data_IF_195658796642
#
_entry.id   IF_195658796642
#
_cell.length_a   1.000
_cell.length_b   1.000
_cell.length_c   1.000
_cell.angle_alpha   90.00
_cell.angle_beta   90.00
_cell.angle_gamma   90.00
#
_symmetry.space_group_name_H-M   'P 1'
#
loop_
_entity.id
_entity.type
_entity.pdbx_description
1 polymer ?
#
# COMPACT_ATOMS: atom_id res chain seq x y z
N UNK A 1 0.68 -1.55 20.48
CA UNK A 1 1.93 -1.94 19.91
C UNK A 1 1.86 -3.19 19.04
N UNK A 2 1.46 -2.71 17.37
CA UNK A 2 0.66 -3.87 17.17
C UNK A 2 1.26 -5.10 16.32
N UNK A 3 0.65 -6.05 16.62
CA UNK A 3 1.09 -7.74 16.89
C UNK A 3 2.24 -7.81 15.54
N UNK A 4 2.24 -7.21 13.85
CA UNK A 4 2.76 -7.32 12.92
C UNK A 4 4.34 -6.61 13.38
N UNK A 5 4.07 -5.08 13.63
CA UNK A 5 5.10 -4.60 14.15
C UNK A 5 5.82 -5.10 15.07
N UNK A 6 5.19 -5.66 16.39
CA UNK A 6 6.07 -6.74 17.05
C UNK A 6 7.33 -8.24 16.31
N UNK A 7 5.88 -8.56 15.31
CA UNK A 7 6.86 -9.79 14.33
C UNK A 7 7.90 -9.17 13.54
N UNK A 8 7.50 -8.14 13.00
CA UNK A 8 8.93 -7.54 12.37
C UNK A 8 10.11 -7.42 13.18
N UNK A 9 9.73 -6.71 13.90
CA UNK A 9 11.01 -6.30 15.11
C UNK A 9 11.79 -7.59 15.85
N UNK A 10 11.37 -8.55 15.61
CA UNK A 10 11.25 -10.08 16.44
C UNK A 10 12.13 -10.60 15.57
N UNK A 11 11.60 -10.61 13.82
CA UNK A 11 12.23 -11.17 12.61
C UNK A 11 13.41 -10.20 12.87
N UNK A 12 13.57 -8.97 12.85
CA UNK A 12 14.72 -8.36 12.43
C UNK A 12 16.19 -8.43 13.71
N UNK A 13 15.50 -8.75 15.25
CA UNK A 13 15.89 -9.68 15.89
C UNK A 13 17.06 -10.66 15.74
N UNK A 14 16.55 -11.42 15.37
CA UNK A 14 17.09 -12.56 14.83
C UNK A 14 17.62 -13.10 13.48
N UNK A 15 17.52 -11.73 12.77
CA UNK A 15 18.20 -11.69 11.76
C UNK A 15 19.44 -11.00 11.74
N UNK A 16 20.50 -10.52 10.41
CA UNK A 16 21.68 -9.80 10.75
C UNK A 16 21.19 -8.15 9.80
N UNK A 17 19.64 -8.08 9.76
CA UNK A 17 19.46 -7.46 8.86
C UNK A 17 18.69 -5.68 10.01
N UNK A 18 19.03 -5.98 10.76
CA UNK A 18 18.34 -5.03 11.90
C UNK A 18 19.47 -3.49 11.54
N UNK A 19 20.51 -3.75 11.01
CA UNK A 19 21.54 -2.41 10.94
C UNK A 19 20.75 -1.37 9.75
N UNK A 20 19.96 -2.25 8.54
CA UNK A 20 20.23 -1.66 7.48
C UNK A 20 18.78 -1.81 7.21
N UNK A 21 17.94 -1.72 7.94
CA UNK A 21 16.55 -1.81 7.92
C UNK A 21 15.52 -1.05 9.56
N UNK A 22 14.98 -0.11 8.58
CA UNK A 22 14.02 0.97 10.17
C UNK A 22 12.81 0.59 9.47
N UNK A 23 11.61 0.27 11.00
CA UNK A 23 10.38 0.29 10.37
C UNK A 23 9.87 1.31 11.54
N UNK A 24 8.88 2.06 10.79
CA UNK A 24 8.17 2.77 10.85
C UNK A 24 6.46 2.31 11.32
N UNK A 25 5.97 2.71 12.23
CA UNK A 25 5.11 1.71 13.18
C UNK A 25 3.83 3.21 12.73
N UNK A 26 3.83 3.83 11.70
CA UNK A 26 2.44 4.48 11.40
C UNK A 26 1.81 4.44 10.37
N UNK A 27 0.75 4.69 10.71
CA UNK A 27 -0.21 4.53 9.53
C UNK A 27 0.27 5.81 8.06
N UNK A 28 -0.29 5.37 7.03
CA UNK A 28 0.13 6.86 5.87
C UNK A 28 -1.12 7.67 5.63
N UNK A 29 -1.02 9.17 5.52
CA UNK A 29 -2.18 9.15 4.91
C UNK A 29 -1.69 10.49 4.53
N UNK A 30 -2.22 11.53 4.12
CA UNK A 30 -1.79 12.77 3.35
C UNK A 30 -2.40 13.72 4.62
N UNK A 31 -2.94 13.88 5.52
CA UNK A 31 -3.08 14.63 6.37
C UNK A 31 -2.47 13.71 7.68
N UNK A 32 -1.43 14.47 8.85
CA UNK A 32 -1.23 13.78 10.43
C UNK A 32 -2.74 13.80 10.98
N UNK A 33 -2.94 12.33 11.29
CA UNK A 33 -4.11 12.46 12.18
C UNK A 33 -4.04 11.22 13.11
N UNK A 34 -4.32 10.92 14.45
CA UNK A 34 -4.55 10.06 14.98
C UNK A 34 -6.03 8.80 15.03
N UNK A 35 -5.72 7.62 14.26
CA UNK A 35 -6.69 6.81 13.99
C UNK A 35 -6.19 5.67 14.58
N UNK A 36 -7.52 4.96 14.71
CA UNK A 36 -7.58 3.37 15.20
C UNK A 36 -7.22 2.73 13.85
N UNK A 37 -6.07 1.43 14.67
CA UNK A 37 -6.50 0.46 14.09
C UNK A 37 -7.13 -0.71 14.62
N UNK A 38 -8.18 -1.58 13.96
CA UNK A 38 -8.82 -3.30 14.33
C UNK A 38 -8.99 -4.01 13.50
N UNK A 39 -9.25 -5.14 13.21
CA UNK A 39 -9.17 -6.03 13.05
C UNK A 39 -10.43 -6.96 13.14
N UNK A 40 -10.49 -8.45 12.57
CA UNK A 40 -11.41 -9.36 13.21
C UNK A 40 -11.22 -9.90 14.26
N UNK A 41 -11.95 -10.75 15.18
CA UNK A 41 -11.43 -11.74 16.31
C UNK A 41 -10.77 -13.06 15.94
N UNK A 42 -10.64 -13.25 14.56
CA UNK A 42 -10.70 -14.71 13.76
C UNK A 42 -9.64 -14.67 12.85
N UNK A 43 -9.19 -13.13 12.44
CA UNK A 43 -8.44 -13.16 11.40
C UNK A 43 -7.62 -11.62 11.77
N UNK A 44 -6.53 -11.64 12.90
CA UNK A 44 -5.91 -10.59 13.30
C UNK A 44 -5.07 -9.86 12.48
N UNK A 45 -4.38 -10.68 11.11
CA UNK A 45 -4.10 -10.17 10.31
C UNK A 45 -4.38 -8.79 9.22
N UNK A 46 -6.05 -9.25 9.28
CA UNK A 46 -6.37 -7.95 8.29
C UNK A 46 -6.63 -6.91 8.88
N UNK A 47 -5.76 -6.25 8.74
CA UNK A 47 -5.80 -4.73 10.25
C UNK A 47 -6.86 -3.44 9.06
N UNK A 48 -7.32 -3.16 9.30
CA UNK A 48 -8.67 -1.93 9.07
C UNK A 48 -8.03 -0.61 9.90
N UNK A 49 -7.85 0.38 9.21
CA UNK A 49 -7.25 1.98 9.84
C UNK A 49 -8.68 2.74 9.62
N UNK A 50 -8.53 3.53 10.69
CA UNK A 50 -9.90 4.71 10.56
C UNK A 50 -9.43 5.59 11.44
N UNK A 51 -9.57 7.16 10.91
CA UNK A 51 -8.58 8.11 11.28
C UNK A 51 -9.87 9.12 10.87
N UNK A 52 -9.73 10.48 11.65
CA UNK A 52 -11.00 11.21 11.87
C UNK A 52 -11.41 11.55 13.40
N UNK A 53 -11.34 10.33 14.32
CA UNK A 53 -11.26 10.02 15.64
C UNK A 53 -11.55 11.38 16.48
N UNK A 54 -12.40 12.10 16.96
CA UNK A 54 -12.64 13.30 18.10
C UNK A 54 -12.94 12.32 19.11
N UNK A 55 -13.89 11.55 18.98
CA UNK A 55 -13.51 10.72 20.86
C UNK A 55 -13.98 9.02 20.80
N UNK A 56 -13.69 8.78 21.81
CA UNK A 56 -13.60 7.47 21.88
C UNK A 56 -15.50 7.13 21.51
N UNK A 57 -16.57 7.71 21.95
CA UNK A 57 -17.77 7.42 21.54
C UNK A 57 -18.02 7.11 20.06
N UNK A 58 -17.65 7.83 19.01
CA UNK A 58 -17.59 7.40 17.69
C UNK A 58 -16.93 6.26 17.30
N UNK A 59 -15.98 5.57 18.24
CA UNK A 59 -15.66 3.82 17.55
C UNK A 59 -16.59 2.82 18.08
N UNK A 60 -17.47 3.03 19.05
CA UNK A 60 -18.31 2.01 18.73
C UNK A 60 -19.43 2.15 17.61
N UNK A 61 -19.25 2.68 16.99
CA UNK A 61 -20.28 3.10 15.19
C UNK A 61 -19.22 2.83 14.54
N UNK A 62 -17.98 2.70 14.50
CA UNK A 62 -17.07 2.69 13.53
C UNK A 62 -16.93 0.82 13.31
N UNK A 63 -16.38 0.42 14.43
CA UNK A 63 -16.14 -0.96 14.71
C UNK A 63 -16.80 -1.88 14.68
N UNK A 64 -17.27 -3.03 13.65
CA UNK A 64 -18.38 -3.59 13.21
C UNK A 64 -18.65 -4.72 15.01
N UNK A 65 -19.16 -5.36 14.60
CA UNK A 65 -19.39 -6.46 15.21
C UNK A 65 -18.74 -7.53 15.14
N UNK A 66 -17.60 -8.35 15.91
CA UNK A 66 -17.02 -9.48 15.68
C UNK A 66 -15.38 -8.67 15.40
N UNK A 67 -15.10 -7.32 15.24
CA UNK A 67 -13.78 -7.18 15.33
C UNK A 67 -13.37 -6.04 16.58
N UNK A 68 -12.34 -6.01 16.99
CA UNK A 68 -11.59 -5.43 18.23
C UNK A 68 -10.23 -4.31 17.82
N UNK A 69 -10.52 -2.90 18.44
CA UNK A 69 -9.40 -2.00 18.32
C UNK A 69 -7.94 -2.62 19.32
N UNK A 70 -7.34 -2.92 17.85
CA UNK A 70 -5.58 -3.61 17.84
C UNK A 70 -4.93 -2.06 19.25
N UNK A 71 -5.39 -1.07 18.38
CA UNK A 71 -3.85 -0.42 18.54
C UNK A 71 -4.50 1.35 17.98
N UNK A 72 -4.55 1.88 18.87
CA UNK A 72 -4.39 3.75 18.33
C UNK A 72 -2.72 3.91 17.77
N UNK A 73 -3.62 4.75 16.48
CA UNK A 73 -2.27 4.79 15.59
C UNK A 73 -1.96 5.80 15.35
N UNK A 74 -0.83 6.71 14.77
CA UNK A 74 -0.76 8.03 14.54
C UNK A 74 -0.55 7.90 12.82
N UNK A 75 -1.03 8.68 11.86
CA UNK A 75 -0.72 8.44 10.72
C UNK A 75 0.56 9.87 10.09
N UNK A 76 0.84 9.24 9.25
CA UNK A 76 2.04 10.43 8.81
C UNK A 76 2.18 10.27 7.15
N UNK A 77 2.82 11.34 6.49
CA UNK A 77 3.09 11.57 4.73
C UNK A 77 4.00 10.45 4.64
N UNK A 78 4.16 9.54 3.72
CA UNK A 78 5.07 8.81 3.64
C UNK A 78 6.35 9.63 3.09
N UNK A 79 5.99 10.97 2.09
CA UNK A 79 7.31 12.03 1.77
C UNK A 79 7.91 12.93 2.70
N UNK A 80 7.38 12.62 4.41
CA UNK A 80 7.82 12.97 5.38
C UNK A 80 9.11 11.80 5.69
N UNK A 81 8.94 10.08 5.86
CA UNK A 81 9.45 10.03 6.30
C UNK A 81 10.84 9.19 5.71
N UNK A 82 10.32 9.09 3.88
CA UNK A 82 11.90 8.92 3.06
C UNK A 82 11.36 10.31 2.30
N UNK A 83 12.88 10.73 2.24
CA UNK A 83 13.26 11.85 1.07
C UNK A 83 14.58 11.64 0.31
N UNK A 84 14.15 10.29 -0.37
CA UNK A 84 15.98 9.95 -0.84
C UNK A 84 15.05 9.12 -2.39
N UNK A 85 15.77 8.91 -3.09
CA UNK A 85 15.60 8.14 -4.29
C UNK A 85 15.47 6.54 -3.56
N UNK A 86 14.13 6.16 -4.56
CA UNK A 86 14.16 4.55 -4.25
C UNK A 86 14.17 4.16 -5.36
N UNK A 87 15.01 2.75 -5.14
CA UNK A 87 14.95 1.79 -6.38
C UNK A 87 13.90 0.67 -6.38
N UNK A 88 13.28 0.11 -5.39
CA UNK A 88 12.59 -1.15 -5.32
C UNK A 88 11.34 0.00 -4.00
N UNK A 89 10.02 0.15 -4.86
CA UNK A 89 8.50 0.19 -3.51
C UNK A 89 7.50 -0.91 -3.35
N UNK A 90 7.15 -1.77 -2.51
CA UNK A 90 6.37 -2.97 -2.52
C UNK A 90 5.35 -2.54 -1.98
N UNK A 91 4.00 -1.99 -2.15
CA UNK A 91 2.80 -1.75 -1.79
C UNK A 91 2.12 -2.87 -1.58
N UNK A 92 1.21 -3.06 -0.21
CA UNK A 92 0.50 -4.35 -0.16
C UNK A 92 -0.78 -3.65 1.13
N UNK A 93 -1.47 -3.15 0.79
CA UNK A 93 -2.32 -2.33 1.86
C UNK A 93 -3.56 -2.33 1.67
N UNK A 94 -3.78 -3.26 1.35
CA UNK A 94 -5.51 -4.06 1.48
C UNK A 94 -6.66 -3.19 1.01
N UNK A 95 -6.14 -2.29 -0.09
CA UNK A 95 -7.41 -1.61 -0.97
C UNK A 95 -6.95 0.21 -0.74
N UNK A 96 -6.12 0.47 0.23
CA UNK A 96 -5.27 1.36 0.49
C UNK A 96 -4.79 2.27 -0.20
N UNK A 97 -4.37 1.39 -1.19
CA UNK A 97 -3.09 1.98 -2.28
C UNK A 97 -3.27 3.20 -2.36
N UNK A 98 -4.34 3.79 -2.95
CA UNK A 98 -4.60 5.41 -3.07
C UNK A 98 -3.75 6.34 -2.75
N UNK A 99 -4.40 5.85 -1.10
CA UNK A 99 -4.42 7.03 0.11
C UNK A 99 -2.59 6.65 0.47
N UNK A 100 -2.13 5.69 0.31
CA UNK A 100 -0.55 5.64 0.62
C UNK A 100 -0.13 6.22 -0.12
N UNK A 101 -0.29 6.52 -1.61
CA UNK A 101 0.44 7.10 -2.54
C UNK A 101 0.36 8.98 -2.59
N UNK A 102 -0.71 9.27 -1.92
CA UNK A 102 -1.39 10.19 -2.22
C UNK A 102 -0.71 10.85 -0.81
N UNK A 103 -0.04 9.81 0.01
CA UNK A 103 0.68 10.47 1.41
C UNK A 103 2.35 10.64 0.72
N UNK A 104 2.44 10.06 -0.24
CA UNK A 104 3.64 10.45 -0.94
C UNK A 104 4.16 11.13 -2.11
N UNK A 105 3.09 12.42 -2.40
CA UNK A 105 3.20 12.88 -3.38
C UNK A 105 4.67 13.91 -3.62
N UNK A 106 5.15 14.38 -2.46
CA UNK A 106 6.26 15.03 -2.56
C UNK A 106 7.56 14.55 -2.80
N UNK A 107 7.37 12.86 -2.42
CA UNK A 107 8.30 11.77 -2.99
C UNK A 107 8.46 11.77 -4.33
N UNK A 108 7.49 11.42 -5.09
CA UNK A 108 7.33 11.10 -6.28
C UNK A 108 7.75 12.24 -7.28
N UNK A 109 7.39 13.29 -7.05
CA UNK A 109 7.71 14.90 -8.13
C UNK A 109 9.06 14.92 -7.66
N UNK A 110 10.01 14.45 -6.59
CA UNK A 110 11.10 15.02 -6.44
C UNK A 110 12.47 13.90 -6.07
N UNK A 111 11.37 13.18 -6.07
CA UNK A 111 13.09 11.67 -5.78
C UNK A 111 12.54 11.01 -7.12
N UNK A 112 13.16 9.49 -7.63
CA UNK A 112 12.85 8.79 -8.68
C UNK A 112 12.50 7.71 -7.73
N UNK A 113 11.55 7.00 -7.51
CA UNK A 113 11.11 6.09 -7.30
C UNK A 113 11.18 4.89 -8.85
N UNK A 114 12.11 4.32 -9.18
CA UNK A 114 12.51 3.10 -10.08
C UNK A 114 11.34 2.10 -10.33
N UNK A 115 11.46 1.17 -9.29
CA UNK A 115 10.26 0.27 -9.67
C UNK A 115 9.06 0.00 -8.54
N UNK A 116 8.10 0.08 -8.91
CA UNK A 116 7.01 -0.04 -7.61
C UNK A 116 6.24 -1.69 -8.19
N UNK A 117 6.17 -2.45 -6.98
CA UNK A 117 5.05 -3.55 -6.82
C UNK A 117 3.56 -3.01 -6.31
N UNK A 118 2.90 -3.16 -6.77
CA UNK A 118 1.74 -3.48 -6.23
C UNK A 118 0.74 -4.68 -6.24
N UNK A 119 0.16 -4.82 -5.28
CA UNK A 119 -1.38 -5.72 -4.60
C UNK A 119 -2.26 -4.71 -5.27
N UNK A 120 -2.99 -4.94 -6.65
CA UNK A 120 -3.84 -4.00 -6.84
C UNK A 120 -5.71 -4.98 -6.89
N UNK A 121 -5.93 -4.29 -6.02
CA UNK A 121 -7.55 -4.92 -5.80
C UNK A 121 -8.77 -3.82 -6.01
N UNK A 122 -8.83 -3.69 -7.28
CA UNK A 122 -9.79 -2.32 -7.66
C UNK A 122 -11.32 -2.85 -6.94
N UNK A 123 -11.97 -3.94 -6.38
CA UNK A 123 -12.66 -4.13 -5.24
C UNK A 123 -12.73 -3.66 -4.00
N UNK A 124 -11.77 -4.09 -3.32
CA UNK A 124 -11.08 -3.53 -1.97
C UNK A 124 -11.07 -1.70 -1.98
N UNK A 125 -10.17 -1.43 -2.90
CA UNK A 125 -10.12 0.14 -3.55
C UNK A 125 -11.45 0.71 -3.44
N UNK A 126 -12.46 0.47 -3.99
CA UNK A 126 -13.83 0.61 -4.30
C UNK A 126 -14.71 0.61 -2.67
N UNK A 127 -14.47 0.03 -1.72
CA UNK A 127 -14.79 -0.53 -0.75
C UNK A 127 -14.09 0.57 0.51
N UNK A 128 -13.40 0.65 0.27
CA UNK A 128 -12.06 1.82 0.95
C UNK A 128 -12.58 3.37 0.40
N UNK A 129 -13.81 3.50 -0.71
CA UNK A 129 -14.00 4.67 -1.15
C UNK A 129 -12.89 5.18 -1.96
N UNK A 130 -11.98 4.66 -2.81
CA UNK A 130 -10.68 4.97 -3.79
C UNK A 130 -11.24 4.55 -5.16
N UNK A 131 -10.99 5.69 -5.77
CA UNK A 131 -11.24 5.76 -7.37
C UNK A 131 -10.00 4.55 -7.97
N UNK A 132 -9.81 3.18 -8.38
CA UNK A 132 -9.06 2.60 -8.93
C UNK A 132 -8.18 3.19 -10.18
N UNK A 133 -9.07 3.62 -11.24
CA UNK A 133 -8.61 4.53 -11.95
C UNK A 133 -7.62 5.82 -11.50
N UNK A 134 -8.09 5.91 -10.73
CA UNK A 134 -7.05 7.84 -10.09
C UNK A 134 -5.88 7.03 -9.71
N UNK A 135 -5.48 5.81 -8.88
CA UNK A 135 -4.78 5.24 -8.45
C UNK A 135 -3.59 4.52 -10.19
N UNK A 136 -4.26 3.98 -11.01
CA UNK A 136 -3.60 3.47 -12.37
C UNK A 136 -3.19 5.31 -12.85
N UNK A 137 -3.79 5.91 -13.17
CA UNK A 137 -3.75 7.34 -13.26
C UNK A 137 -2.39 8.13 -13.05
N UNK A 138 -2.44 8.21 -11.74
CA UNK A 138 -1.30 8.92 -10.82
C UNK A 138 -0.20 8.32 -11.42
N UNK A 139 0.40 6.78 -11.31
CA UNK A 139 1.82 6.33 -11.99
C UNK A 139 1.67 6.71 -13.81
N UNK A 140 1.07 6.62 -14.67
CA UNK A 140 0.81 6.92 -15.88
C UNK A 140 1.08 8.46 -16.18
N UNK A 141 0.74 9.19 -15.46
CA UNK A 141 0.67 10.76 -15.43
C UNK A 141 1.81 11.13 -15.07
N UNK A 142 2.96 10.10 -14.50
CA UNK A 142 4.25 10.77 -14.11
C UNK A 142 5.18 9.79 -14.80
N UNK A 143 4.93 9.31 -15.72
CA UNK A 143 5.87 8.56 -16.76
C UNK A 143 5.79 7.20 -16.26
N UNK A 144 5.17 6.66 -15.43
CA UNK A 144 5.33 4.97 -15.62
C UNK A 144 4.80 4.29 -16.44
N UNK A 145 5.15 3.16 -16.53
CA UNK A 145 4.69 2.13 -17.57
C UNK A 145 4.34 1.03 -16.80
N UNK A 146 2.82 0.35 -16.53
CA UNK A 146 2.20 -0.46 -16.45
C UNK A 146 2.41 -1.73 -16.97
N UNK A 147 2.68 -2.49 -16.21
CA UNK A 147 2.81 -4.24 -16.00
C UNK A 147 2.16 -5.20 -15.37
N UNK A 148 1.52 -6.20 -15.31
CA UNK A 148 1.07 -7.41 -15.08
C UNK A 148 2.41 -8.38 -14.40
N UNK A 149 2.24 -8.49 -13.61
CA UNK A 149 3.39 -9.67 -12.50
C UNK A 149 2.51 -10.85 -13.40
N UNK A 150 2.40 -11.81 -14.61
CA UNK A 150 1.98 -13.03 -14.32
C UNK A 150 1.88 -14.20 -13.59
N UNK A 151 1.27 -14.72 -12.74
CA UNK A 151 0.97 -15.87 -11.84
C UNK A 151 0.76 -17.33 -12.60
N UNK A 152 0.91 -18.49 -12.73
CA UNK A 152 2.13 -18.91 -12.30
C UNK A 152 3.37 -19.23 -12.64
N UNK A 153 4.41 -19.03 -12.29
CA UNK A 153 6.01 -19.62 -12.03
C UNK A 153 6.51 -20.21 -11.27
N UNK A 154 6.92 -21.89 -11.45
CA UNK A 154 6.88 -22.82 -9.72
C UNK A 154 8.11 -21.80 -9.48
N UNK A 155 8.75 -21.24 -9.52
CA UNK A 155 10.31 -20.30 -8.77
C UNK A 155 10.08 -19.22 -8.59
N UNK A 156 10.35 -18.72 -7.74
CA UNK A 156 10.39 -17.41 -7.41
C UNK A 156 11.48 -16.23 -7.52
N UNK A 157 12.67 -17.39 -8.09
CA UNK A 157 14.03 -17.05 -9.00
C UNK A 157 13.56 -16.67 -10.08
N UNK A 158 12.90 -17.29 -10.79
CA UNK A 158 12.58 -17.10 -12.20
C UNK A 158 11.13 -15.92 -12.57
N UNK A 159 11.58 -14.79 -11.62
CA UNK A 159 10.65 -13.86 -12.18
C UNK A 159 11.17 -12.51 -12.53
N UNK A 160 11.51 -12.78 -13.69
CA UNK A 160 12.33 -11.49 -14.96
C UNK A 160 11.93 -10.40 -15.41
N UNK A 161 12.31 -9.17 -15.43
CA UNK A 161 11.74 -8.03 -15.74
C UNK A 161 11.27 -8.68 -17.66
N UNK A 162 11.54 -9.54 -18.14
CA UNK A 162 11.17 -10.29 -19.34
C UNK A 162 9.77 -10.74 -19.48
N UNK A 163 9.17 -11.32 -18.12
CA UNK A 163 8.11 -11.44 -18.79
C UNK A 163 6.32 -11.15 -18.51
N UNK A 164 6.79 -9.50 -18.19
CA UNK A 164 5.86 -8.45 -18.03
C UNK A 164 5.51 -8.26 -19.48
N UNK A 165 3.65 -7.93 -19.42
CA UNK A 165 2.97 -7.70 -20.06
C UNK A 165 2.85 -5.91 -20.40
N UNK A 166 3.50 -4.89 -21.25
CA UNK A 166 2.97 -3.91 -21.04
C UNK A 166 1.29 -3.70 -21.65
N UNK A 167 0.99 -3.20 -20.77
CA UNK A 167 -0.84 -3.18 -20.45
C UNK A 167 -0.94 -1.95 -20.80
N UNK A 168 -0.53 -0.58 -20.47
CA UNK A 168 -1.30 0.70 -20.91
C UNK A 168 -0.76 0.76 -22.18
N UNK A 169 -2.29 1.23 -23.17
CA UNK A 169 -1.50 1.40 -24.95
C UNK A 169 -2.39 2.73 -24.80
N UNK A 170 -3.31 3.06 -23.83
CA UNK A 170 -4.75 3.59 -24.33
C UNK A 170 -5.31 4.27 -23.08
N UNK A 171 -6.51 5.30 -22.95
CA UNK A 171 -6.95 5.82 -21.40
C UNK A 171 -7.65 4.60 -21.61
N UNK A 172 -8.50 3.65 -22.62
CA UNK A 172 -9.55 3.12 -22.17
C UNK A 172 -9.06 1.69 -21.24
N UNK A 173 -7.98 1.24 -21.93
CA UNK A 173 -6.78 0.17 -21.26
C UNK A 173 -6.88 0.35 -19.54
N UNK A 174 -6.52 1.76 -19.39
CA UNK A 174 -6.71 1.94 -17.63
C UNK A 174 -7.95 1.79 -17.13
N UNK A 175 -9.15 2.33 -18.06
CA UNK A 175 -10.62 1.80 -17.68
C UNK A 175 -10.61 1.19 -17.58
N UNK A 176 -10.38 -0.93 -18.50
CA UNK A 176 -10.59 -1.51 -18.24
C UNK A 176 -9.71 -2.52 -17.04
N UNK A 177 -8.49 -1.79 -17.25
CA UNK A 177 -7.89 -2.58 -15.97
C UNK A 177 -8.49 -2.13 -14.16
N UNK A 178 -8.97 -0.99 -14.77
CA UNK A 178 -9.71 -0.19 -13.31
C UNK A 178 -11.40 -1.17 -12.77
N UNK A 179 -11.74 -1.90 -13.61
CA UNK A 179 -12.86 -2.55 -13.29
C UNK A 179 -12.39 -4.06 -13.23
N UNK A 180 -11.32 -4.20 -13.53
CA UNK A 180 -10.74 -5.39 -13.75
C UNK A 180 -10.71 -6.64 -11.94
N UNK A 181 -10.21 -7.69 -12.10
CA UNK A 181 -10.27 -8.34 -10.70
C UNK A 181 -8.67 -7.84 -10.02
N UNK A 182 -8.24 -8.63 -9.37
CA UNK A 182 -7.18 -8.48 -8.52
C UNK A 182 -5.83 -8.91 -9.26
N UNK A 183 -4.69 -7.63 -8.85
CA UNK A 183 -3.42 -8.57 -9.75
C UNK A 183 -2.31 -7.61 -9.11
N UNK A 184 -1.02 -8.45 -9.35
CA UNK A 184 -0.08 -8.02 -9.38
C UNK A 184 0.86 -6.98 -10.04
N UNK A 185 0.61 -5.64 -9.78
CA UNK A 185 1.06 -4.72 -10.92
C UNK A 185 2.72 -4.03 -11.04
N UNK A 186 3.64 -4.17 -11.76
CA UNK A 186 4.92 -3.63 -11.88
C UNK A 186 4.87 -2.31 -13.08
N UNK A 187 4.97 -0.91 -12.02
CA UNK A 187 5.24 0.51 -12.22
C UNK A 187 6.40 0.52 -12.82
N UNK A 188 6.93 0.79 -13.81
CA UNK A 188 8.52 1.01 -14.34
C UNK A 188 8.58 2.83 -15.07
N UNK A 189 9.80 3.31 -14.10
CA UNK A 189 10.13 4.85 -14.88
C UNK A 189 11.59 4.55 -15.45
N UNK A 190 11.68 4.63 -16.83
CA UNK A 190 13.22 4.72 -17.14
C UNK A 190 13.85 5.86 -16.89
#
# INVERSE_FOLDING_TARGET
MDINVKLLQASLQVSQLSQNVIVHSNALSAIPDKCILYSDNRNIGDGHVVCGISSLKDINVLVPAGYSIRQIINSTRLDALVAEDIDVMKIDVEGSELHAILSGIGLFDRYRVRHIISEFSPRMMRDKKSDPYEYLNFFVSRGYNIRIVNDPLPDLYERNAWQTVSIYRSEEDLRKLSNGGELELWFTKN
#
